data_IF_255361810486
#
_entry.id   IF_255361810486
#
_cell.length_a   1.000
_cell.length_b   1.000
_cell.length_c   1.000
_cell.angle_alpha   90.00
_cell.angle_beta   90.00
_cell.angle_gamma   90.00
#
_symmetry.space_group_name_H-M   'P 1'
#
loop_
_entity.id
_entity.type
_entity.pdbx_description
1 polymer ?
#
# COMPACT_ATOMS: atom_id res chain seq x y z
N UNK A 1 -1.86 12.79 3.03
CA UNK A 1 -3.08 11.84 3.19
C UNK A 1 -3.21 10.82 3.52
N UNK A 2 -2.44 9.72 2.61
CA UNK A 2 -2.67 8.40 2.81
C UNK A 2 -1.89 7.72 3.84
N UNK A 3 -1.18 8.66 4.55
CA UNK A 3 -0.58 8.31 5.66
C UNK A 3 -1.53 8.65 6.58
N UNK A 4 -2.01 9.50 6.74
CA UNK A 4 -2.66 10.26 7.81
C UNK A 4 -4.17 9.18 8.36
N UNK A 5 -4.53 8.54 7.21
CA UNK A 5 -5.60 7.38 7.24
C UNK A 5 -4.83 6.31 7.27
N UNK A 6 -3.73 5.98 7.23
CA UNK A 6 -3.04 4.78 7.71
C UNK A 6 -2.74 4.73 9.43
N UNK A 7 -2.58 6.18 9.65
CA UNK A 7 -1.65 6.34 11.50
C UNK A 7 -3.54 5.81 11.92
N UNK A 8 -5.08 6.18 11.37
CA UNK A 8 -5.69 6.22 11.97
C UNK A 8 -6.39 5.08 12.21
N UNK A 9 -6.15 4.13 10.87
CA UNK A 9 -6.87 2.65 10.55
C UNK A 9 -5.85 0.92 10.34
N UNK A 10 -4.13 1.83 10.82
CA UNK A 10 -3.48 0.55 11.46
C UNK A 10 -2.94 0.76 12.51
N UNK A 11 -2.21 -0.36 12.67
CA UNK A 11 -1.73 -0.81 14.42
C UNK A 11 -0.29 0.40 14.49
N UNK A 12 -0.13 1.37 15.40
CA UNK A 12 0.96 2.07 15.50
C UNK A 12 2.51 1.11 15.17
N UNK A 13 2.72 2.27 14.20
CA UNK A 13 4.50 1.63 13.71
C UNK A 13 4.47 0.45 12.56
N UNK A 14 3.11 0.06 12.50
CA UNK A 14 3.38 -0.90 11.06
C UNK A 14 3.10 0.05 9.63
N UNK A 15 3.90 1.60 9.55
CA UNK A 15 3.84 2.38 8.21
C UNK A 15 5.32 2.78 8.31
N UNK A 16 5.73 2.65 6.61
CA UNK A 16 7.33 3.06 6.59
C UNK A 16 6.98 3.70 5.59
N UNK A 17 7.96 4.75 5.60
CA UNK A 17 8.22 5.46 3.45
C UNK A 17 9.53 4.68 3.30
N UNK A 18 9.22 4.33 1.86
CA UNK A 18 10.05 3.99 1.20
C UNK A 18 11.36 4.97 1.12
N UNK A 19 12.55 4.00 1.33
CA UNK A 19 14.12 4.43 1.56
C UNK A 19 14.13 5.46 0.21
N UNK A 20 14.04 4.62 -0.84
CA UNK A 20 14.27 5.37 -2.40
C UNK A 20 13.37 4.83 -3.54
N UNK A 21 13.04 5.55 -4.39
CA UNK A 21 12.11 5.42 -5.30
C UNK A 21 12.50 4.13 -6.00
N UNK A 22 11.17 3.00 -6.30
CA UNK A 22 11.49 1.87 -6.65
C UNK A 22 12.08 1.90 -8.55
N UNK A 23 12.59 1.29 -9.15
CA UNK A 23 12.76 1.02 -10.64
C UNK A 23 11.62 0.46 -11.46
N UNK A 24 10.72 -0.56 -10.85
CA UNK A 24 9.63 -1.00 -11.11
C UNK A 24 8.66 0.06 -12.07
N UNK A 25 8.68 -0.55 -13.21
CA UNK A 25 7.30 -0.04 -14.19
C UNK A 25 6.08 -0.10 -13.59
N UNK A 26 5.24 0.58 -13.47
CA UNK A 26 3.91 0.62 -12.99
C UNK A 26 3.16 1.67 -14.03
N UNK A 27 2.02 1.27 -15.16
CA UNK A 27 0.95 2.40 -15.88
C UNK A 27 0.25 3.11 -15.38
N UNK A 28 0.09 2.84 -13.57
CA UNK A 28 -0.67 3.98 -12.47
C UNK A 28 -0.34 5.38 -12.77
N UNK A 29 0.98 5.58 -13.34
CA UNK A 29 1.89 6.71 -13.45
C UNK A 29 0.71 7.29 -14.61
N UNK A 30 0.58 6.80 -15.41
CA UNK A 30 -1.07 7.21 -16.67
C UNK A 30 -1.97 7.99 -16.09
N UNK A 31 -2.31 7.93 -15.03
CA UNK A 31 -3.44 8.53 -14.13
C UNK A 31 -3.30 9.51 -13.61
N UNK A 32 -1.63 9.22 -12.70
CA UNK A 32 -1.08 10.60 -12.09
C UNK A 32 -0.67 11.58 -12.68
N UNK A 33 -0.36 11.60 -14.00
CA UNK A 33 -0.18 12.70 -15.14
C UNK A 33 -1.58 13.78 -15.21
N UNK A 34 -2.66 12.94 -14.78
CA UNK A 34 -3.84 13.38 -14.95
C UNK A 34 -4.75 14.13 -13.81
N UNK A 35 -4.61 13.63 -12.90
CA UNK A 35 -5.22 13.74 -11.35
C UNK A 35 -4.69 14.09 -10.48
N UNK A 36 -4.16 14.91 -9.69
CA UNK A 36 -3.66 14.42 -8.60
C UNK A 36 -3.81 13.12 -7.29
N UNK A 37 -3.08 12.60 -7.40
CA UNK A 37 -3.27 11.06 -6.78
C UNK A 37 -2.10 10.64 -6.10
N UNK A 38 -2.11 9.13 -5.45
CA UNK A 38 -0.94 8.70 -4.60
C UNK A 38 -1.12 7.27 -4.76
N UNK A 39 0.06 6.56 -4.70
CA UNK A 39 0.32 4.79 -4.88
C UNK A 39 1.30 5.36 -3.62
N UNK A 40 1.06 3.46 -3.31
CA UNK A 40 1.57 2.86 -1.70
C UNK A 40 1.30 1.50 -2.06
N UNK A 41 2.16 1.01 -1.24
CA UNK A 41 2.62 -0.30 -0.90
C UNK A 41 2.10 -0.89 0.01
N UNK A 42 1.65 -2.72 0.58
CA UNK A 42 1.29 -3.11 0.88
C UNK A 42 2.30 -4.02 1.54
N UNK A 43 2.85 -4.45 2.91
CA UNK A 43 3.64 -5.47 3.57
C UNK A 43 2.83 -7.18 3.36
N UNK A 44 3.63 -7.39 2.56
CA UNK A 44 3.22 -9.28 2.63
C UNK A 44 4.28 -9.85 2.91
N UNK A 45 5.89 -9.30 3.47
CA UNK A 45 6.22 -10.37 4.53
C UNK A 45 5.71 -10.75 5.82
N UNK A 46 5.77 -12.57 6.04
CA UNK A 46 5.09 -13.38 7.15
C UNK A 46 6.21 -13.64 7.71
N UNK A 47 7.28 -12.98 7.98
CA UNK A 47 8.38 -13.06 8.79
C UNK A 47 9.04 -15.09 8.37
N UNK A 48 8.67 -15.41 7.28
CA UNK A 48 9.52 -16.81 7.53
C UNK A 48 10.89 -16.73 6.66
N UNK A 49 11.79 -18.20 7.79
CA UNK A 49 12.78 -18.04 7.04
C UNK A 49 13.72 -18.21 5.91
N UNK A 50 13.85 -17.23 5.22
CA UNK A 50 14.60 -17.14 4.07
C UNK A 50 14.10 -16.07 3.49
N UNK A 51 12.95 -14.92 4.13
CA UNK A 51 12.44 -13.83 3.33
C UNK A 51 11.13 -14.67 2.51
N UNK A 52 10.05 -13.50 2.81
CA UNK A 52 9.18 -13.80 1.18
C UNK A 52 9.60 -13.33 -0.12
N UNK A 53 9.51 -14.47 -0.89
CA UNK A 53 9.52 -14.59 -2.18
C UNK A 53 9.06 -13.02 -3.19
N UNK A 54 9.56 -12.26 -3.82
CA UNK A 54 9.81 -11.16 -4.43
C UNK A 54 8.39 -11.78 -5.65
N UNK A 55 7.67 -10.32 -6.22
CA UNK A 55 7.25 -10.17 -7.17
C UNK A 55 7.84 -10.46 -8.17
N UNK A 56 6.64 -11.40 -9.50
CA UNK A 56 7.21 -12.12 -10.38
C UNK A 56 7.97 -14.01 -10.03
N UNK A 57 8.73 -13.85 -8.68
CA UNK A 57 8.93 -15.42 -8.79
C UNK A 57 8.01 -16.24 -8.78
N UNK A 58 8.66 -17.39 -9.26
CA UNK A 58 7.62 -18.83 -9.36
C UNK A 58 6.76 -19.28 -7.91
N UNK A 59 7.85 -19.15 -6.78
CA UNK A 59 7.47 -19.52 -5.70
C UNK A 59 6.79 -18.25 -4.90
N UNK A 60 6.29 -17.40 -5.83
CA UNK A 60 5.25 -15.96 -5.22
C UNK A 60 4.32 -16.73 -4.80
N UNK A 61 3.55 -16.39 -3.76
CA UNK A 61 2.06 -16.83 -2.84
C UNK A 61 1.89 -15.64 -2.03
N UNK A 62 0.46 -15.65 -2.48
CA UNK A 62 -0.01 -14.29 -1.87
C UNK A 62 -0.11 -14.28 -0.56
N UNK A 63 -0.19 -13.81 0.40
CA UNK A 63 -0.19 -13.56 1.90
C UNK A 63 -1.70 -12.94 2.17
N UNK A 64 -2.61 -13.61 2.28
CA UNK A 64 -3.80 -13.75 2.32
C UNK A 64 -4.13 -12.49 4.05
N UNK A 65 -3.09 -12.74 5.09
CA UNK A 65 -3.58 -11.72 6.12
C UNK A 65 -3.21 -10.01 5.74
N UNK A 66 -2.74 -9.78 4.79
CA UNK A 66 -2.13 -8.54 4.27
C UNK A 66 -3.36 -8.00 3.71
N UNK A 67 -4.44 -8.58 3.42
CA UNK A 67 -5.87 -8.09 2.70
C UNK A 67 -6.80 -7.40 3.51
N UNK A 68 -6.70 -7.40 4.94
CA UNK A 68 -7.55 -6.69 5.98
C UNK A 68 -6.56 -5.38 5.75
N UNK A 69 -5.93 -5.50 5.72
CA UNK A 69 -4.94 -3.73 5.90
C UNK A 69 -5.24 -2.59 4.61
N UNK A 70 -4.75 -3.38 3.30
CA UNK A 70 -5.35 -2.69 1.82
C UNK A 70 -6.86 -2.52 1.86
N UNK A 71 -7.83 -3.28 2.65
CA UNK A 71 -9.24 -3.39 2.58
C UNK A 71 -9.59 -1.72 3.16
N UNK A 72 -9.01 -1.76 4.65
CA UNK A 72 -8.91 -0.79 5.62
C UNK A 72 -8.41 0.73 4.74
N UNK A 73 -6.69 0.65 4.05
CA UNK A 73 -6.42 1.79 3.25
C UNK A 73 -7.79 2.47 2.25
N UNK A 74 -8.35 1.31 1.54
CA UNK A 74 -8.67 2.01 0.24
C UNK A 74 -10.50 2.36 0.98
N UNK A 75 -11.38 1.57 1.61
CA UNK A 75 -12.27 2.35 2.42
C UNK A 75 -12.24 3.43 3.20
N UNK A 76 -11.29 3.36 4.15
CA UNK A 76 -11.14 4.79 5.06
C UNK A 76 -10.42 6.12 3.77
N UNK A 77 -9.93 5.59 2.67
CA UNK A 77 -9.64 6.69 2.33
C UNK A 77 -10.67 6.87 1.20
N UNK A 78 -11.50 6.31 0.63
CA UNK A 78 -12.74 6.71 -0.23
C UNK A 78 -13.80 7.94 0.74
N UNK A 79 -13.91 7.09 1.87
CA UNK A 79 -14.79 7.59 3.25
C UNK A 79 -14.27 8.97 3.28
N UNK A 80 -12.92 9.01 4.45
CA UNK A 80 -12.63 10.61 4.71
C UNK A 80 -12.40 11.53 3.60
N UNK A 81 -12.45 11.09 2.10
CA UNK A 81 -12.17 11.57 0.81
C UNK A 81 -13.32 12.51 0.85
N UNK A 82 -14.37 11.67 0.44
CA UNK A 82 -15.90 12.18 0.40
C UNK A 82 -16.37 13.11 1.64
N UNK A 83 -15.80 12.57 2.58
CA UNK A 83 -16.53 13.61 4.01
C UNK A 83 -16.07 15.33 3.99
N UNK A 84 -14.43 15.02 4.10
CA UNK A 84 -13.44 16.17 4.26
C UNK A 84 -13.58 16.91 3.04
N UNK A 85 -14.02 16.80 1.22
CA UNK A 85 -14.19 17.54 0.25
C UNK A 85 -12.33 17.85 0.22
N UNK A 86 -11.88 17.09 0.32
CA UNK A 86 -10.77 17.50 -0.82
C UNK A 86 -10.60 16.83 -2.13
#
# INVERSE_FOLDING_TARGET
YLESVAHEVLPQGSTARLAHPTMGGEDFAYYLERVPGSFFFIGVDDGRAGGYPSLHHPAYDFNDDALPHGMKMFVHAALSYADHGK
#
